data_IF_277326199455
#
_entry.id   IF_277326199455
#
_cell.length_a   1.000
_cell.length_b   1.000
_cell.length_c   1.000
_cell.angle_alpha   90.00
_cell.angle_beta   90.00
_cell.angle_gamma   90.00
#
_symmetry.space_group_name_H-M   'P 1'
#
loop_
_entity.id
_entity.type
_entity.pdbx_description
1 polymer ?
#
# COMPACT_ATOMS: atom_id res chain seq x y z
N UNK A 1 1.01 -39.30 11.09
CA UNK A 1 2.10 -38.63 10.07
C UNK A 1 1.14 -36.93 10.13
N UNK A 2 2.36 -36.53 11.15
CA UNK A 2 2.08 -34.75 11.23
C UNK A 2 2.46 -33.94 10.10
N UNK A 3 1.70 -33.69 9.59
CA UNK A 3 1.91 -32.18 8.48
C UNK A 3 3.03 -30.90 9.16
N UNK A 4 4.15 -30.99 8.57
CA UNK A 4 5.23 -30.00 9.79
C UNK A 4 4.68 -28.50 8.69
N UNK A 5 3.99 -28.31 7.59
CA UNK A 5 3.66 -27.67 6.85
C UNK A 5 2.66 -26.42 7.14
N UNK A 6 2.32 -25.59 8.54
CA UNK A 6 1.65 -24.80 9.36
C UNK A 6 2.38 -23.74 9.96
N UNK A 7 3.99 -23.92 9.96
CA UNK A 7 4.28 -22.67 10.85
C UNK A 7 3.43 -21.32 10.29
N UNK A 8 3.16 -20.66 11.05
CA UNK A 8 2.61 -19.69 11.14
C UNK A 8 3.45 -18.60 10.51
N UNK A 9 3.97 -18.36 9.28
CA UNK A 9 5.10 -17.68 9.41
C UNK A 9 4.64 -16.10 9.51
N UNK A 10 4.37 -15.20 10.32
CA UNK A 10 4.27 -13.99 10.18
C UNK A 10 5.21 -13.62 9.36
N UNK A 11 4.98 -12.15 8.05
CA UNK A 11 5.43 -11.95 7.09
C UNK A 11 6.43 -11.51 7.40
N UNK A 12 8.03 -11.72 6.91
CA UNK A 12 9.15 -11.21 6.80
C UNK A 12 9.05 -9.62 7.49
N UNK A 13 8.52 -8.65 6.75
CA UNK A 13 8.38 -7.66 7.47
C UNK A 13 7.40 -7.12 8.63
N UNK A 14 6.23 -8.07 8.89
CA UNK A 14 5.81 -7.88 10.42
C UNK A 14 6.71 -7.96 10.99
N UNK A 15 7.53 -9.12 10.76
CA UNK A 15 8.70 -9.30 12.05
C UNK A 15 9.48 -8.18 12.48
N UNK A 16 9.90 -7.69 11.32
CA UNK A 16 11.15 -6.78 11.37
C UNK A 16 10.48 -5.14 11.67
N UNK A 17 8.83 -4.89 12.06
CA UNK A 17 8.11 -3.93 12.22
C UNK A 17 8.48 -4.09 13.66
N UNK A 18 8.37 -5.10 14.19
CA UNK A 18 8.52 -6.10 16.15
C UNK A 18 10.05 -5.88 16.37
N UNK A 19 10.99 -5.54 15.78
CA UNK A 19 12.14 -6.22 15.77
C UNK A 19 12.77 -4.33 15.98
N UNK A 20 11.62 -3.44 15.34
CA UNK A 20 12.53 -1.90 14.86
C UNK A 20 12.85 -1.28 15.98
N UNK A 21 13.97 -0.25 16.15
CA UNK A 21 14.55 0.44 17.07
C UNK A 21 13.41 1.24 17.21
N UNK A 22 13.26 1.86 16.44
CA UNK A 22 12.45 3.10 15.85
C UNK A 22 11.35 3.11 15.31
N UNK A 23 10.23 4.14 15.51
CA UNK A 23 8.59 3.91 14.80
C UNK A 23 9.01 4.18 13.41
N UNK A 24 9.88 4.62 12.78
CA UNK A 24 10.40 5.35 10.97
C UNK A 24 10.37 4.01 10.86
N UNK A 25 11.39 3.05 10.67
CA UNK A 25 11.37 1.92 10.57
C UNK A 25 9.78 0.95 11.07
N UNK A 26 9.48 0.59 11.79
CA UNK A 26 8.51 -0.11 11.77
C UNK A 26 7.31 0.63 11.63
N UNK A 27 7.34 1.98 10.85
CA UNK A 27 6.14 2.02 9.89
C UNK A 27 6.49 1.36 8.84
N UNK A 28 7.72 2.01 7.97
CA UNK A 28 8.12 1.61 6.77
C UNK A 28 7.54 -0.04 6.73
N UNK A 29 8.22 -1.22 7.54
CA UNK A 29 8.33 -2.55 7.16
C UNK A 29 6.33 -2.84 7.34
N UNK A 30 5.61 -1.88 8.38
CA UNK A 30 4.47 -2.04 8.25
C UNK A 30 3.66 -1.37 7.13
N UNK A 31 3.94 -0.40 6.67
CA UNK A 31 3.48 0.11 4.92
C UNK A 31 4.02 -0.54 4.02
N UNK A 32 5.03 -1.34 3.90
CA UNK A 32 5.31 -2.12 2.95
C UNK A 32 4.41 -3.23 2.90
N UNK A 33 4.24 -3.93 3.98
CA UNK A 33 3.30 -5.36 4.27
C UNK A 33 1.75 -5.15 3.89
N UNK A 34 1.88 -3.67 3.96
CA UNK A 34 0.08 -3.41 3.67
C UNK A 34 0.26 -3.03 2.34
N UNK A 35 0.88 -2.76 1.76
CA UNK A 35 1.23 -2.38 -0.13
C UNK A 35 1.14 -3.69 -0.45
N UNK A 36 2.13 -4.75 0.01
CA UNK A 36 2.10 -6.04 -0.76
C UNK A 36 0.95 -6.81 -0.68
N UNK A 37 -0.32 -6.46 0.47
CA UNK A 37 -1.60 -6.27 0.40
C UNK A 37 -2.04 -6.33 -0.95
N UNK A 38 -2.45 -5.04 -0.86
CA UNK A 38 -3.00 -4.68 -1.78
C UNK A 38 -2.57 -4.75 -3.17
N UNK A 39 -1.58 -4.91 -3.62
CA UNK A 39 -0.60 -5.76 -4.97
C UNK A 39 -0.78 -6.88 -4.93
N UNK A 40 -1.50 -8.23 -4.14
CA UNK A 40 -1.76 -9.51 -3.92
C UNK A 40 -3.57 -9.39 -4.33
N UNK A 41 -4.24 -8.17 -4.12
CA UNK A 41 -5.62 -8.15 -4.36
C UNK A 41 -5.69 -7.60 -5.68
N UNK A 42 -4.69 -7.04 -5.93
CA UNK A 42 -4.81 -6.20 -7.39
C UNK A 42 -3.69 -6.69 -8.14
N UNK A 43 -3.37 -7.60 -8.93
CA UNK A 43 -2.44 -8.07 -9.41
C UNK A 43 -2.18 -7.39 -10.79
N UNK A 44 -2.72 -6.37 -11.06
CA UNK A 44 -2.66 -5.42 -12.49
C UNK A 44 -3.45 -3.84 -12.42
N UNK A 45 -2.59 -3.09 -12.67
CA UNK A 45 -2.85 -1.39 -12.31
C UNK A 45 -4.18 -1.35 -13.88
N UNK A 46 -5.09 -1.05 -13.15
CA UNK A 46 -6.40 -1.14 -14.11
C UNK A 46 -5.92 0.68 -15.22
N UNK A 47 -5.30 1.36 -14.70
CA UNK A 47 -4.91 2.81 -15.39
C UNK A 47 -4.16 1.95 -16.93
N UNK A 48 -2.99 1.51 -16.23
CA UNK A 48 -1.80 1.32 -17.44
C UNK A 48 -1.58 -0.46 -18.22
N UNK A 49 -2.70 -0.38 -17.26
CA UNK A 49 -2.22 -2.27 -17.79
C UNK A 49 -1.22 -3.47 -17.07
N UNK A 50 -0.46 -2.33 -16.55
CA UNK A 50 0.95 -2.66 -15.73
C UNK A 50 0.49 -3.91 -15.17
N UNK A 51 1.59 -5.01 -14.47
CA UNK A 51 1.57 -5.51 -13.38
C UNK A 51 2.00 -4.95 -12.24
N UNK A 52 2.01 -4.90 -10.99
CA UNK A 52 2.36 -4.46 -10.19
C UNK A 52 3.18 -5.01 -9.43
N UNK A 53 4.38 -4.13 -9.04
CA UNK A 53 5.20 -4.21 -7.94
C UNK A 53 5.71 -3.56 -7.15
N UNK A 54 5.71 -4.03 -5.74
CA UNK A 54 5.64 -3.69 -4.22
C UNK A 54 6.62 -3.02 -4.10
N UNK A 55 8.05 -2.57 -5.04
CA UNK A 55 8.85 -1.59 -5.41
C UNK A 55 8.25 -0.13 -6.14
N UNK A 56 7.58 -0.60 -7.02
CA UNK A 56 6.95 0.84 -7.79
C UNK A 56 5.31 1.08 -7.51
N UNK A 57 4.32 0.14 -7.16
CA UNK A 57 3.32 0.20 -6.85
C UNK A 57 2.86 1.26 -6.05
N UNK A 58 1.90 1.97 -5.78
CA UNK A 58 1.46 3.05 -4.84
C UNK A 58 -0.09 2.64 -4.21
N UNK A 59 0.00 2.49 -3.51
CA UNK A 59 -1.42 2.44 -2.74
C UNK A 59 -2.10 3.98 -1.89
N UNK A 60 -3.24 3.88 -2.59
CA UNK A 60 -3.90 5.45 -2.63
C UNK A 60 -5.15 4.77 -1.51
N UNK A 61 -5.53 5.92 -0.33
CA UNK A 61 -6.71 5.40 0.47
C UNK A 61 -7.38 7.04 0.31
N UNK A 62 -9.02 7.31 0.24
CA UNK A 62 -9.15 7.88 0.14
C UNK A 62 -10.14 7.99 1.64
N UNK A 63 -10.09 8.76 2.24
CA UNK A 63 -10.55 8.89 3.43
C UNK A 63 -11.77 9.93 3.77
N UNK A 64 -13.24 9.35 4.43
CA UNK A 64 -13.82 10.59 4.39
C UNK A 64 -15.54 9.94 5.57
N UNK A 65 -14.98 10.55 6.66
CA UNK A 65 -15.45 10.34 7.98
C UNK A 65 -14.99 8.80 8.19
N UNK A 66 -16.10 8.01 8.53
CA UNK A 66 -15.44 6.79 8.84
C UNK A 66 -15.30 5.73 7.59
N UNK A 67 -15.17 5.99 6.59
CA UNK A 67 -15.31 5.35 5.01
C UNK A 67 -13.95 5.79 4.03
N UNK A 68 -13.81 4.31 4.13
CA UNK A 68 -12.06 4.33 3.82
C UNK A 68 -12.34 4.03 2.28
N UNK A 69 -11.88 4.21 1.34
CA UNK A 69 -11.67 3.27 -0.18
C UNK A 69 -9.97 2.98 -0.46
N UNK A 70 -9.99 2.14 -0.85
CA UNK A 70 -8.31 1.84 -1.15
C UNK A 70 -8.14 1.43 -2.93
N UNK A 71 -7.16 1.72 -3.03
CA UNK A 71 -6.90 0.72 -4.76
C UNK A 71 -5.22 1.20 -5.02
N UNK A 72 -4.96 0.66 -6.06
CA UNK A 72 -3.50 0.42 -6.21
C UNK A 72 -3.19 1.37 -7.43
N UNK A 73 -2.22 1.65 -7.76
CA UNK A 73 -2.09 2.17 -9.03
C UNK A 73 -0.68 1.71 -9.34
N UNK A 74 0.13 2.21 -10.54
CA UNK A 74 1.73 1.68 -10.74
C UNK A 74 1.99 3.06 -10.07
N UNK A 75 3.77 3.68 -10.05
CA UNK A 75 4.03 4.91 -10.15
C UNK A 75 3.88 5.72 -10.76
N UNK A 76 4.04 5.73 -12.90
CA UNK A 76 3.33 5.96 -13.70
C UNK A 76 2.16 6.82 -13.41
N UNK A 77 1.52 5.87 -13.35
CA UNK A 77 -0.23 6.08 -13.32
C UNK A 77 -0.37 6.86 -12.32
N UNK A 78 0.24 6.94 -11.04
CA UNK A 78 0.01 7.66 -9.83
C UNK A 78 0.37 9.24 -10.11
N UNK A 79 1.59 9.46 -10.79
CA UNK A 79 2.06 10.78 -10.66
C UNK A 79 0.95 11.57 -11.67
N UNK A 80 0.39 10.99 -12.79
CA UNK A 80 -0.48 11.37 -13.63
C UNK A 80 -1.75 11.87 -13.03
N UNK A 81 -1.93 11.38 -12.03
CA UNK A 81 -3.39 11.37 -11.46
C UNK A 81 -3.35 12.22 -9.62
N UNK A 82 -2.44 12.52 -9.18
CA UNK A 82 -2.12 12.70 -7.91
C UNK A 82 -2.95 14.14 -7.71
N UNK A 83 -2.20 15.40 -8.92
CA UNK A 83 -2.73 16.44 -8.72
C UNK A 83 -4.22 16.61 -8.46
N UNK A 84 -4.78 15.75 -9.80
CA UNK A 84 -6.32 15.62 -10.01
C UNK A 84 -6.77 14.87 -8.80
N UNK A 85 -6.53 14.16 -8.20
CA UNK A 85 -7.43 13.32 -7.11
C UNK A 85 -7.23 14.04 -6.02
N UNK A 86 -6.37 14.89 -5.47
CA UNK A 86 -6.24 15.53 -4.27
C UNK A 86 -6.96 17.00 -4.61
N UNK A 87 -6.63 17.49 -5.48
CA UNK A 87 -7.90 18.48 -5.80
C UNK A 87 -9.14 18.15 -5.69
N UNK A 88 -9.31 17.04 -6.41
CA UNK A 88 -10.96 16.44 -6.06
C UNK A 88 -11.37 16.23 -4.31
N UNK A 89 -10.91 15.19 -3.86
CA UNK A 89 -10.22 14.81 -2.31
C UNK A 89 -10.88 16.43 -1.48
N UNK A 90 -9.79 17.33 -1.65
CA UNK A 90 -10.05 18.13 -0.91
C UNK A 90 -11.59 18.93 -1.44
N UNK A 91 -11.71 19.35 -2.79
CA UNK A 91 -13.31 19.75 -3.01
C UNK A 91 -14.76 18.66 -2.46
N UNK A 92 -14.39 17.65 -1.81
CA UNK A 92 -15.65 16.81 -1.50
C UNK A 92 -15.30 16.47 0.28
N UNK A 93 -14.47 17.16 0.82
CA UNK A 93 -13.97 16.84 2.12
C UNK A 93 -13.40 15.57 2.93
N UNK A 94 -12.45 15.31 1.26
CA UNK A 94 -11.73 13.97 2.10
C UNK A 94 -10.60 13.89 1.94
N UNK A 95 -9.76 13.33 2.54
CA UNK A 95 -8.43 13.05 2.96
C UNK A 95 -7.83 11.89 2.04
N UNK A 96 -6.33 12.34 1.58
CA UNK A 96 -5.61 11.35 0.82
C UNK A 96 -4.53 11.14 1.43
N UNK A 97 -4.27 9.53 2.11
CA UNK A 97 -3.42 8.86 2.30
C UNK A 97 -2.34 8.03 1.13
N UNK A 98 -1.25 8.28 1.09
CA UNK A 98 -0.68 7.52 0.24
C UNK A 98 0.63 6.51 1.14
N UNK A 99 0.46 5.36 0.30
CA UNK A 99 1.74 4.58 0.65
C UNK A 99 2.38 4.10 -0.45
N UNK A 100 3.75 4.76 -0.31
CA UNK A 100 4.33 5.11 -1.90
C UNK A 100 5.64 3.78 -2.01
N UNK A 101 5.65 2.72 -2.90
CA UNK A 101 6.62 1.90 -2.58
C UNK A 101 7.60 2.05 -3.27
N UNK A 102 8.22 3.14 -3.87
CA UNK A 102 9.50 3.81 -4.48
C UNK A 102 9.94 4.36 -3.39
N UNK A 103 9.05 4.76 -2.26
CA UNK A 103 9.55 5.49 -1.17
C UNK A 103 9.85 4.90 0.05
N UNK A 104 9.69 3.86 0.16
CA UNK A 104 9.64 2.79 1.06
C UNK A 104 11.21 2.25 1.50
#
# INVERSE_FOLDING_TARGET
MADPGREGLMSSDVFRALLADNDDDREKFISREVLRHGVMRQIVCERSGKVLDVRTAVMVTTVKGDTRCAYVLDGDAWDEVDPALRAKAAELGMEVEVIDGRTL
#
